data_IF_906663663354
#
_entry.id   IF_906663663354
#
_cell.length_a   1.000
_cell.length_b   1.000
_cell.length_c   1.000
_cell.angle_alpha   90.00
_cell.angle_beta   90.00
_cell.angle_gamma   90.00
#
_symmetry.space_group_name_H-M   'P 1'
#
loop_
_entity.id
_entity.type
_entity.pdbx_description
1 polymer ?
#
# COMPACT_ATOMS: atom_id res chain seq x y z
N UNK A 1 -16.65 -8.73 1.64
CA UNK A 1 -15.95 -9.68 0.37
C UNK A 1 -15.63 -8.94 -0.70
N UNK A 2 -16.68 -8.20 -1.28
CA UNK A 2 -16.85 -7.31 -2.52
C UNK A 2 -15.65 -5.98 -2.28
N UNK A 3 -16.45 -5.41 -1.61
CA UNK A 3 -15.41 -4.41 -1.43
C UNK A 3 -13.78 -4.22 -1.12
N UNK A 4 -13.47 -5.49 -0.57
CA UNK A 4 -12.03 -6.06 -0.52
C UNK A 4 -11.35 -5.84 -1.92
N UNK A 5 -12.34 -6.96 -2.31
CA UNK A 5 -12.16 -7.32 -4.34
C UNK A 5 -11.40 -5.93 -4.87
N UNK A 6 -12.65 -5.39 -4.64
CA UNK A 6 -12.72 -3.72 -5.64
C UNK A 6 -11.50 -2.97 -5.13
N UNK A 7 -10.80 -2.83 -3.60
CA UNK A 7 -9.90 -2.03 -3.35
C UNK A 7 -8.43 -2.57 -3.89
N UNK A 8 -8.51 -4.29 -4.25
CA UNK A 8 -6.92 -5.18 -4.63
C UNK A 8 -7.03 -4.60 -5.78
N UNK A 9 -8.41 -4.50 -6.57
CA UNK A 9 -8.59 -3.93 -8.63
C UNK A 9 -8.02 -2.66 -8.57
N UNK A 10 -8.58 -1.70 -7.56
CA UNK A 10 -7.91 -0.77 -7.46
C UNK A 10 -6.34 -0.39 -7.66
N UNK A 11 -5.77 -1.01 -6.48
CA UNK A 11 -4.34 -1.31 -6.23
C UNK A 11 -3.74 -1.37 -7.37
N UNK A 12 -3.74 -2.88 -8.18
CA UNK A 12 -3.83 -3.09 -9.28
C UNK A 12 -3.30 -1.82 -10.39
N UNK A 13 -4.76 -1.45 -11.04
CA UNK A 13 -5.22 -0.35 -11.93
C UNK A 13 -4.22 0.42 -11.36
N UNK A 14 -3.57 1.19 -9.99
CA UNK A 14 -2.69 2.30 -10.04
C UNK A 14 -1.35 1.70 -10.14
N UNK A 15 -0.73 0.55 -9.88
CA UNK A 15 0.19 -0.18 -10.36
C UNK A 15 0.95 -0.03 -11.89
N UNK A 16 -0.77 -0.35 -12.88
CA UNK A 16 -0.70 -0.36 -14.44
C UNK A 16 -0.69 0.80 -14.69
N UNK A 17 -1.21 1.46 -14.52
CA UNK A 17 -1.21 3.20 -14.44
C UNK A 17 0.11 3.95 -14.53
N UNK A 18 0.57 3.55 -13.47
CA UNK A 18 1.85 4.18 -13.45
C UNK A 18 2.99 3.66 -14.13
N UNK A 19 2.80 2.55 -14.51
CA UNK A 19 3.97 1.96 -15.70
C UNK A 19 3.76 2.02 -17.14
N UNK A 20 2.58 2.12 -17.78
CA UNK A 20 2.42 1.73 -18.36
C UNK A 20 2.47 2.65 -19.85
N UNK A 21 4.14 3.49 -19.23
CA UNK A 21 5.12 4.21 -20.03
C UNK A 21 5.98 3.97 -20.63
N UNK A 22 6.54 2.93 -19.49
CA UNK A 22 8.22 2.88 -18.80
C UNK A 22 8.55 1.21 -19.45
N UNK A 23 7.40 0.05 -18.98
CA UNK A 23 8.15 -1.38 -18.75
C UNK A 23 6.57 -1.85 -18.33
N UNK A 24 6.30 -3.06 -18.91
CA UNK A 24 5.53 -3.89 -17.95
C UNK A 24 5.93 -4.14 -16.74
N UNK A 25 4.95 -3.82 -16.02
CA UNK A 25 4.92 -3.60 -14.44
C UNK A 25 5.25 -5.33 -14.09
N UNK A 26 6.40 -5.91 -12.77
CA UNK A 26 6.85 -6.89 -12.49
C UNK A 26 6.21 -6.82 -11.16
N UNK A 27 4.73 -7.81 -10.50
CA UNK A 27 4.28 -7.60 -9.23
C UNK A 27 4.09 -9.39 -8.78
N UNK A 28 4.56 -8.83 -7.49
CA UNK A 28 4.67 -10.11 -6.52
C UNK A 28 3.37 -10.12 -5.96
N UNK A 29 2.54 -10.88 -5.36
CA UNK A 29 1.16 -10.83 -4.73
C UNK A 29 1.60 -12.22 -3.41
N UNK A 30 1.86 -11.54 -2.04
CA UNK A 30 1.86 -11.80 -0.79
C UNK A 30 0.49 -12.14 -0.23
N UNK A 31 0.39 -13.25 0.18
CA UNK A 31 -0.78 -13.49 1.68
C UNK A 31 0.20 -13.99 2.23
N UNK A 32 0.03 -13.81 3.69
CA UNK A 32 0.90 -14.36 4.84
C UNK A 32 -0.07 -14.53 6.30
N UNK A 33 -0.02 -15.53 6.67
CA UNK A 33 -0.66 -15.63 8.18
C UNK A 33 0.57 -15.39 9.53
N UNK A 34 0.54 -14.30 10.25
CA UNK A 34 1.32 -14.15 11.01
C UNK A 34 0.95 -13.34 12.94
N UNK A 35 0.49 -14.44 13.70
CA UNK A 35 -0.10 -14.70 14.39
C UNK A 35 -1.15 -14.76 14.54
N UNK A 36 -1.80 -13.43 14.71
CA UNK A 36 -3.05 -13.13 14.75
C UNK A 36 -3.56 -11.84 13.69
N UNK A 37 -2.56 -11.72 12.52
CA UNK A 37 -2.90 -10.92 11.47
C UNK A 37 -2.51 -11.41 10.24
N UNK A 38 -3.61 -11.37 9.06
CA UNK A 38 -3.67 -11.99 8.03
C UNK A 38 -2.76 -10.28 7.41
N UNK A 39 -2.31 -10.78 6.04
CA UNK A 39 -1.25 -9.62 6.09
C UNK A 39 -1.88 -10.22 3.97
N UNK A 40 -2.12 -9.58 3.37
CA UNK A 40 -2.10 -9.28 1.67
C UNK A 40 -0.77 -8.40 1.36
N UNK A 41 -0.33 -8.41 0.62
CA UNK A 41 0.47 -7.32 -0.16
C UNK A 41 0.58 -7.18 -1.36
N UNK A 42 0.66 -6.50 -2.50
CA UNK A 42 0.95 -6.03 -3.75
C UNK A 42 2.41 -5.59 -3.83
N UNK A 43 3.30 -6.30 -4.19
CA UNK A 43 4.15 -5.80 -4.55
C UNK A 43 4.76 -5.59 -6.13
N UNK A 44 4.87 -4.00 -6.27
CA UNK A 44 5.42 -3.67 -7.43
C UNK A 44 7.10 -3.56 -7.96
N UNK A 45 7.67 -4.43 -8.35
CA UNK A 45 9.24 -4.79 -8.27
C UNK A 45 10.23 -3.93 -8.88
N UNK A 46 9.72 -3.61 -10.33
CA UNK A 46 10.42 -2.63 -11.12
C UNK A 46 9.63 -1.23 -10.90
N UNK A 47 9.01 -0.69 -9.66
CA UNK A 47 8.31 0.31 -9.77
C UNK A 47 8.84 1.91 -8.85
N UNK A 48 8.58 2.74 -9.21
CA UNK A 48 8.54 3.90 -8.26
C UNK A 48 7.60 4.69 -7.72
N UNK A 49 7.50 5.17 -6.60
CA UNK A 49 6.95 6.03 -6.30
C UNK A 49 7.14 7.13 -6.59
N UNK A 50 5.59 7.91 -7.48
CA UNK A 50 5.59 9.13 -8.28
C UNK A 50 6.04 10.27 -7.19
N UNK A 51 5.84 9.82 -5.74
CA UNK A 51 5.34 11.28 -5.23
C UNK A 51 6.81 11.19 -4.30
N UNK A 52 7.03 11.95 -3.41
CA UNK A 52 8.15 12.39 -2.08
C UNK A 52 7.19 11.86 -0.85
N UNK A 53 8.06 11.12 0.10
CA UNK A 53 7.51 11.58 1.17
C UNK A 53 6.32 12.25 1.81
N UNK A 54 6.76 13.62 1.82
CA UNK A 54 6.56 14.47 2.72
C UNK A 54 5.01 14.86 1.83
N UNK A 55 4.95 14.93 0.45
CA UNK A 55 3.89 15.02 -0.21
C UNK A 55 2.85 13.81 -0.24
N UNK A 56 3.54 12.61 0.14
CA UNK A 56 2.23 11.43 0.57
C UNK A 56 1.86 11.47 1.87
N UNK A 57 2.53 12.10 3.15
CA UNK A 57 2.13 12.23 4.22
C UNK A 57 0.97 13.57 4.16
N UNK A 58 1.15 14.96 3.94
CA UNK A 58 0.14 15.68 3.78
C UNK A 58 -1.12 15.44 2.77
N UNK A 59 -0.64 14.68 1.53
CA UNK A 59 -1.50 14.53 0.67
C UNK A 59 -1.40 12.71 -0.18
N UNK A 60 -1.80 12.04 0.37
CA UNK A 60 -1.86 10.52 0.39
C UNK A 60 -1.67 10.38 -1.15
N UNK A 61 -3.34 11.29 -1.26
CA UNK A 61 -4.11 11.03 -2.73
C UNK A 61 -5.19 10.87 -2.42
N UNK A 62 -6.32 11.38 -3.11
CA UNK A 62 -7.63 11.41 -3.65
C UNK A 62 -8.54 9.93 -3.92
N UNK A 63 -7.44 9.35 -4.67
CA UNK A 63 -7.48 7.89 -4.83
C UNK A 63 -7.72 6.94 -3.92
N UNK A 64 -6.84 7.36 -2.97
CA UNK A 64 -6.30 6.63 -1.94
C UNK A 64 -7.70 6.79 -0.77
N UNK A 65 -7.82 7.88 -0.45
CA UNK A 65 -8.95 8.55 0.84
C UNK A 65 -10.10 7.58 -0.33
N UNK A 66 -10.34 8.10 -0.99
CA UNK A 66 -11.63 7.46 -1.95
C UNK A 66 -11.97 5.60 -1.78
N UNK A 67 -10.51 5.07 -1.87
CA UNK A 67 -10.63 3.82 -1.84
C UNK A 67 -10.62 3.35 -0.35
N UNK A 68 -10.13 4.25 0.47
CA UNK A 68 -10.28 4.00 2.03
C UNK A 68 -11.80 4.17 2.77
N UNK A 69 -12.41 4.91 2.49
CA UNK A 69 -13.33 5.68 3.11
C UNK A 69 -14.44 5.35 2.71
N UNK A 70 -14.53 4.60 1.27
CA UNK A 70 -15.65 3.48 0.99
C UNK A 70 -15.65 2.39 1.22
N UNK A 71 -14.55 1.60 1.01
CA UNK A 71 -13.82 0.08 0.74
C UNK A 71 -13.51 -0.52 1.87
N UNK A 72 -12.53 -0.01 2.27
CA UNK A 72 -11.32 -0.81 3.43
C UNK A 72 -11.34 -0.08 4.89
N UNK A 73 -12.27 0.50 5.27
CA UNK A 73 -12.45 1.37 6.66
C UNK A 73 -13.35 0.44 7.55
N UNK A 74 -12.38 0.36 8.75
CA UNK A 74 -12.90 -0.98 9.72
C UNK A 74 -12.24 -2.19 8.76
N UNK A 75 -12.06 -2.50 8.09
CA UNK A 75 -11.28 -3.87 7.35
C UNK A 75 -10.27 -4.73 7.47
N UNK A 76 -9.30 -3.13 7.13
CA UNK A 76 -7.54 -3.77 7.63
C UNK A 76 -6.86 -2.30 7.79
N UNK A 77 -5.61 -2.12 7.79
CA UNK A 77 -4.85 -1.25 7.86
C UNK A 77 -4.21 -1.47 6.83
N UNK A 78 -3.91 -0.22 6.13
CA UNK A 78 -3.23 0.11 4.81
C UNK A 78 -1.54 0.84 5.27
N UNK A 79 -0.71 0.04 4.54
CA UNK A 79 0.73 0.87 4.34
C UNK A 79 1.10 0.18 3.13
N UNK A 80 2.08 1.92 2.69
CA UNK A 80 2.77 1.82 1.81
C UNK A 80 4.67 1.29 2.03
N UNK A 81 4.97 0.44 2.03
CA UNK A 81 6.59 0.56 1.91
C UNK A 81 7.07 1.18 0.17
N UNK A 82 8.08 1.87 -0.08
CA UNK A 82 8.56 2.43 -1.44
C UNK A 82 9.91 2.84 -1.61
N UNK A 83 10.32 2.98 -2.67
CA UNK A 83 11.47 4.01 -3.16
C UNK A 83 11.00 4.71 -3.68
N UNK A 84 10.69 6.08 -2.95
CA UNK A 84 10.84 7.41 -3.01
C UNK A 84 11.59 7.96 -4.40
N UNK A 85 12.78 6.80 -5.02
CA UNK A 85 13.67 7.62 -5.56
C UNK A 85 14.69 8.77 -4.72
N UNK A 86 16.03 8.90 -5.66
CA UNK A 86 17.35 9.63 -4.83
C UNK A 86 17.60 8.93 -3.24
N UNK A 87 17.70 7.72 -3.40
CA UNK A 87 17.80 6.67 -1.92
C UNK A 87 16.87 7.57 -1.46
N UNK A 88 15.56 7.67 -1.16
CA UNK A 88 14.74 7.75 -0.19
C UNK A 88 14.11 6.47 -0.36
N UNK A 89 13.83 6.01 1.08
CA UNK A 89 13.17 4.64 1.17
C UNK A 89 12.17 4.96 2.42
N UNK A 90 10.90 4.69 2.39
CA UNK A 90 9.86 4.39 3.77
C UNK A 90 9.10 3.51 3.12
N UNK A 91 8.48 3.24 4.71
CA UNK A 91 7.55 2.64 5.35
C UNK A 91 6.08 3.74 5.38
N UNK A 92 5.31 4.02 5.06
CA UNK A 92 4.31 5.09 5.56
C UNK A 92 3.05 4.40 6.18
N UNK A 93 2.50 4.53 6.92
CA UNK A 93 1.39 4.60 7.46
C UNK A 93 0.51 5.17 6.80
N UNK A 94 -0.64 4.56 5.86
CA UNK A 94 -1.48 5.12 5.25
C UNK A 94 -2.89 5.35 5.41
N UNK A 95 -3.38 4.52 6.03
CA UNK A 95 -4.19 4.26 6.89
C UNK A 95 -4.24 3.01 7.89
N UNK A 96 -4.45 2.88 9.32
CA UNK A 96 -4.89 2.37 10.61
C UNK A 96 -5.95 2.96 11.88
N UNK A 97 -6.51 4.05 11.17
CA UNK A 97 -7.07 5.30 12.20
C UNK A 97 -6.12 5.95 13.24
N UNK A 98 -4.61 6.32 12.95
CA UNK A 98 -3.59 7.27 13.42
C UNK A 98 -3.27 7.79 12.85
N UNK A 99 -2.40 8.87 13.14
CA UNK A 99 -1.92 9.85 11.96
C UNK A 99 -0.91 9.25 11.09
N UNK A 100 -1.19 9.83 9.94
CA UNK A 100 -0.10 9.61 8.80
C UNK A 100 1.47 9.51 9.32
N UNK A 101 1.81 8.61 9.03
CA UNK A 101 3.62 8.58 9.86
C UNK A 101 4.31 8.06 8.59
N UNK A 102 5.58 8.51 8.57
CA UNK A 102 7.10 7.57 7.82
C UNK A 102 7.75 7.13 8.93
N UNK A 103 8.32 6.14 8.23
CA UNK A 103 9.58 5.14 8.84
C UNK A 103 10.47 5.54 7.65
N UNK A 104 11.76 5.87 7.52
CA UNK A 104 12.87 5.90 7.04
C UNK A 104 12.80 4.53 6.87
N UNK A 105 13.41 3.67 5.49
CA UNK A 105 14.15 2.53 5.60
C UNK A 105 15.72 2.55 5.32
N UNK A 106 16.51 1.51 5.09
CA UNK A 106 17.53 1.82 4.82
C UNK A 106 17.89 1.38 3.52
N UNK A 107 16.75 0.72 2.82
CA UNK A 107 16.73 0.07 1.02
C UNK A 107 15.90 -0.16 0.92
N UNK A 108 14.96 -0.14 0.12
CA UNK A 108 13.52 -1.11 -0.43
C UNK A 108 13.51 -0.88 -2.28
N UNK A 109 13.62 -2.00 -2.78
CA UNK A 109 13.45 -1.67 -4.35
C UNK A 109 11.85 -2.41 -4.35
N UNK A 110 11.07 -1.18 -5.24
CA UNK A 110 9.92 -1.10 -5.85
C UNK A 110 8.94 -0.35 -4.91
N UNK A 111 7.56 -0.42 -5.20
CA UNK A 111 6.34 0.14 -4.35
C UNK A 111 5.15 -1.22 -3.94
N UNK A 112 5.11 -1.28 -2.41
CA UNK A 112 4.50 -2.60 -1.72
C UNK A 112 3.32 -2.03 -1.47
N UNK A 113 2.06 -2.10 -1.59
CA UNK A 113 0.56 -2.11 -0.88
C UNK A 113 0.54 -3.28 -0.22
N UNK A 114 0.55 -2.94 1.85
CA UNK A 114 0.47 -4.11 2.42
C UNK A 114 -1.22 -3.71 3.25
N UNK A 115 -1.92 -4.48 3.06
CA UNK A 115 -3.14 -4.68 3.48
C UNK A 115 -3.19 -5.45 4.69
N UNK A 116 -3.46 -5.25 6.08
CA UNK A 116 -3.36 -6.04 7.09
C UNK A 116 -4.55 -6.07 8.02
N UNK A 117 -5.21 -7.52 8.08
CA UNK A 117 -6.21 -7.71 8.91
C UNK A 117 -5.83 -8.42 9.84
N UNK A 118 -6.58 -7.50 11.05
CA UNK A 118 -6.52 -8.26 12.38
C UNK A 118 -7.16 -9.47 12.34
N UNK A 119 -7.02 -10.29 13.02
CA UNK A 119 -7.70 -11.34 13.36
C UNK A 119 -8.38 -10.78 14.43
N UNK A 120 -9.93 -11.25 14.34
CA UNK A 120 -10.68 -11.26 15.28
C UNK A 120 -10.54 -12.63 16.14
N UNK A 121 -10.67 -12.58 17.49
CA UNK A 121 -10.71 -13.74 18.35
C UNK A 121 -12.21 -14.11 18.56
N UNK A 122 -12.25 -15.35 17.99
CA UNK A 122 -13.99 -15.73 18.30
C UNK A 122 -13.58 -16.28 19.89
N UNK A 123 -14.11 -15.28 20.81
CA UNK A 123 -14.25 -15.92 21.75
C UNK A 123 -15.49 -17.31 21.76
#
# INVERSE_FOLDING_TARGET
MEKLIQAYNKIIELVIEQNSKIEKPIVQLVFKEEKQLIIFSIHHLNGQYNKTIQNTLERPGQQYKLMFEKQINGLCNLYLKANFGNDNYAKINLWDGKKCEARKLDSFQGVEHILVFPKIKVE
#
